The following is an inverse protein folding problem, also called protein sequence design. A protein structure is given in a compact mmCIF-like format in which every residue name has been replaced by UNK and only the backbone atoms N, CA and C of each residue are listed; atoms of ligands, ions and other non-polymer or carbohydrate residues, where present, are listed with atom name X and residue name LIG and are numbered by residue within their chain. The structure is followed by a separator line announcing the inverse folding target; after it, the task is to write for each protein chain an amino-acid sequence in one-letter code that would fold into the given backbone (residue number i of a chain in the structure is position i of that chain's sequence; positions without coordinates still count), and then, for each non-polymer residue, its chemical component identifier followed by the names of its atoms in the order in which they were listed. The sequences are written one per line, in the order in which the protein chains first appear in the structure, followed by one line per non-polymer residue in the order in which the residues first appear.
data_IF_089166100703
#
_entry.id   IF_089166100703
#
_cell.length_a   1.000
_cell.length_b   1.000
_cell.length_c   1.000
_cell.angle_alpha   90.00
_cell.angle_beta   90.00
_cell.angle_gamma   90.00
#
_symmetry.space_group_name_H-M   'P 1'
#
loop_
_entity.id
_entity.type
_entity.pdbx_description
1 polymer ?
#
# COMPACT_ATOMS: atom_id res chain seq x y z
N UNK A 1 5.95 5.77 9.45
CA UNK A 1 7.12 4.40 9.75
C UNK A 1 6.19 3.29 10.20
N UNK A 2 6.08 2.20 9.06
CA UNK A 2 4.66 1.51 9.01
C UNK A 2 5.30 0.67 10.35
N UNK A 3 4.28 0.10 11.15
CA UNK A 3 4.93 -1.14 12.35
C UNK A 3 5.48 -2.37 11.55
N UNK A 4 5.90 -3.33 12.60
CA UNK A 4 6.62 -4.35 11.59
C UNK A 4 5.51 -5.48 12.67
N UNK A 5 4.39 -5.28 13.00
CA UNK A 5 3.18 -6.02 13.96
C UNK A 5 1.92 -6.10 13.07
N UNK A 6 1.71 -7.19 13.69
CA UNK A 6 0.54 -7.73 12.89
C UNK A 6 -0.87 -6.12 13.21
N UNK A 7 -1.65 -5.99 12.00
CA UNK A 7 -2.58 -5.33 12.38
C UNK A 7 -3.49 -5.05 13.44
N UNK A 8 -4.05 -6.92 13.61
CA UNK A 8 -5.21 -7.52 14.16
C UNK A 8 -4.47 -7.69 15.54
N UNK A 9 -3.73 -8.67 15.92
CA UNK A 9 -2.97 -9.69 16.72
C UNK A 9 -2.18 -9.06 17.70
N UNK A 10 -1.29 -7.92 16.89
CA UNK A 10 0.12 -7.14 17.56
C UNK A 10 1.54 -8.11 16.88
N UNK A 11 1.13 -9.50 16.81
CA UNK A 11 2.69 -10.11 16.70
C UNK A 11 3.28 -9.86 15.70
N UNK A 12 4.86 -9.74 15.56
CA UNK A 12 5.82 -9.32 14.74
C UNK A 12 5.67 -10.04 13.46
N UNK A 13 5.87 -9.43 12.32
CA UNK A 13 5.92 -9.81 11.21
C UNK A 13 7.41 -9.96 10.54
N UNK A 14 7.62 -11.35 10.00
CA UNK A 14 8.82 -11.63 9.65
C UNK A 14 8.83 -12.70 8.42
N UNK A 15 7.61 -13.12 8.38
CA UNK A 15 7.22 -14.15 6.98
C UNK A 15 6.70 -13.76 5.60
N UNK A 16 7.63 -13.11 5.00
CA UNK A 16 7.03 -12.57 3.24
C UNK A 16 6.13 -13.79 2.87
N UNK A 17 5.14 -13.18 2.38
CA UNK A 17 3.59 -13.87 1.62
C UNK A 17 4.27 -13.54 0.65
N UNK A 18 4.47 -12.48 -0.45
CA UNK A 18 4.57 -12.44 -1.37
C UNK A 18 5.26 -11.45 -1.66
N UNK A 19 6.47 -10.63 -2.49
CA UNK A 19 7.11 -9.56 -3.20
C UNK A 19 6.79 -9.20 -3.89
N UNK A 20 6.13 -7.81 -4.50
CA UNK A 20 6.24 -7.97 -5.76
C UNK A 20 6.96 -6.66 -6.06
N UNK A 21 7.72 -6.01 -5.72
CA UNK A 21 8.90 -4.71 -5.74
C UNK A 21 7.70 -3.51 -5.63
N UNK A 22 8.69 -2.35 -5.81
CA UNK A 22 7.71 -1.03 -6.34
C UNK A 22 6.73 -1.23 -7.18
N UNK A 23 5.85 -0.41 -7.11
CA UNK A 23 4.80 0.29 -7.42
C UNK A 23 4.19 1.74 -7.04
N UNK A 24 3.87 2.23 -7.89
CA UNK A 24 3.24 3.81 -7.66
C UNK A 24 1.55 3.31 -6.95
N UNK A 25 1.14 4.74 -6.71
CA UNK A 25 -0.53 4.33 -6.44
C UNK A 25 -1.01 4.19 -7.14
N UNK A 26 -2.08 2.96 -7.08
CA UNK A 26 -2.75 2.57 -8.38
C UNK A 26 -3.91 3.00 -9.01
N UNK A 27 -4.16 4.57 -8.46
CA UNK A 27 -5.35 5.19 -8.54
C UNK A 27 -5.23 6.88 -8.70
N UNK A 28 -3.67 7.09 -8.94
CA UNK A 28 -2.94 8.24 -8.88
C UNK A 28 -2.70 8.52 -10.20
N UNK A 29 -3.66 8.95 -11.23
CA UNK A 29 -3.15 9.04 -12.62
C UNK A 29 -2.34 10.42 -12.97
N UNK A 30 -1.33 10.02 -13.75
CA UNK A 30 -0.37 10.92 -14.42
C UNK A 30 -0.89 11.46 -15.51
N UNK A 31 -1.13 13.20 -15.43
CA UNK A 31 -1.37 13.96 -16.79
C UNK A 31 -0.40 14.28 -17.89
N UNK A 32 -1.09 14.74 -18.90
CA UNK A 32 0.16 14.64 -19.74
C UNK A 32 1.42 15.53 -19.76
N UNK A 33 0.75 16.87 -19.19
CA UNK A 33 1.59 17.89 -18.35
C UNK A 33 2.72 17.06 -17.47
N UNK A 34 2.22 16.29 -16.51
CA UNK A 34 3.24 15.77 -15.84
C UNK A 34 3.80 14.50 -15.95
N UNK A 35 4.08 14.26 -17.28
CA UNK A 35 4.44 12.68 -17.87
C UNK A 35 6.12 13.03 -17.78
N UNK A 36 7.19 13.95 -16.99
CA UNK A 36 8.20 13.99 -16.95
C UNK A 36 8.10 14.49 -15.44
N UNK A 37 7.49 14.39 -14.53
CA UNK A 37 7.65 15.04 -13.50
C UNK A 37 8.10 13.50 -12.69
N UNK A 38 8.47 13.84 -11.46
CA UNK A 38 8.27 12.55 -10.01
C UNK A 38 7.20 11.66 -10.04
N UNK A 39 7.34 10.38 -9.97
CA UNK A 39 5.94 9.49 -9.31
C UNK A 39 6.62 8.96 -8.21
N UNK A 40 5.95 8.98 -7.37
CA UNK A 40 6.37 8.22 -5.98
C UNK A 40 5.62 7.19 -5.82
N UNK A 41 6.75 6.03 -5.65
CA UNK A 41 6.87 4.72 -5.59
C UNK A 41 7.20 3.59 -4.05
N UNK A 42 6.33 3.12 -4.00
CA UNK A 42 6.65 2.09 -2.51
C UNK A 42 6.58 0.53 -2.41
N UNK A 43 6.93 0.18 -1.84
CA UNK A 43 7.07 -1.43 -1.82
C UNK A 43 5.85 -1.72 -1.66
N UNK A 44 5.79 -3.19 -2.42
CA UNK A 44 4.09 -3.74 -2.19
C UNK A 44 4.77 -5.36 -1.87
N UNK A 45 5.27 -4.98 -0.96
CA UNK A 45 5.64 -5.98 -0.01
C UNK A 45 4.71 -6.43 1.03
N UNK A 46 3.99 -7.86 0.66
CA UNK A 46 3.23 -8.50 1.63
C UNK A 46 3.61 -9.39 2.70
N UNK A 47 3.19 -9.52 4.20
CA UNK A 47 3.57 -10.06 5.13
C UNK A 47 2.09 -11.02 5.34
N UNK A 48 2.81 -12.12 6.19
CA UNK A 48 1.50 -13.44 6.44
C UNK A 48 1.97 -13.11 8.23
N UNK A 49 0.92 -13.00 8.97
CA UNK A 49 1.14 -13.39 10.57
C UNK A 49 1.24 -14.64 10.85
N UNK A 50 2.18 -15.31 11.08
CA UNK A 50 2.39 -16.53 11.73
C UNK A 50 1.30 -17.22 12.52
N UNK A 51 1.11 -16.47 13.36
CA UNK A 51 -0.09 -16.38 14.93
C UNK A 51 -1.58 -16.64 14.13
N UNK A 52 -2.34 -15.37 13.81
CA UNK A 52 -3.52 -15.62 13.48
C UNK A 52 -3.80 -15.26 11.83
N UNK A 53 -2.56 -15.58 10.73
CA UNK A 53 -2.97 -16.00 9.35
C UNK A 53 -3.51 -14.58 8.58
N UNK A 54 -3.60 -12.95 9.24
CA UNK A 54 -3.82 -12.25 8.60
C UNK A 54 -2.59 -11.49 7.57
N UNK A 55 -3.11 -11.46 6.27
CA UNK A 55 -2.22 -11.05 5.22
C UNK A 55 -2.04 -9.87 4.97
N UNK A 56 -0.68 -8.84 5.57
CA UNK A 56 -1.09 -7.59 4.86
C UNK A 56 0.07 -6.89 4.50
N UNK A 57 -0.04 -5.74 4.54
CA UNK A 57 1.27 -3.98 3.90
C UNK A 57 1.25 -3.29 5.21
N UNK A 58 2.55 -3.09 5.24
CA UNK A 58 2.73 -1.97 5.94
C UNK A 58 2.13 -1.09 5.38
N UNK A 59 2.02 0.06 6.62
CA UNK A 59 1.39 1.60 6.07
C UNK A 59 2.39 2.34 5.59
N UNK A 60 2.48 2.71 3.90
CA UNK A 60 3.65 3.96 3.45
C UNK A 60 2.81 4.73 3.32
N UNK A 61 1.60 5.05 2.92
CA UNK A 61 0.72 6.41 2.64
C UNK A 61 -0.52 6.62 3.66
N UNK A 62 -0.52 7.65 3.61
CA UNK A 62 -1.72 8.10 4.96
C UNK A 62 -3.53 7.45 3.99
N UNK A 63 -4.63 7.40 4.90
CA UNK A 63 -6.14 7.12 4.20
C UNK A 63 -6.08 8.67 3.37
N UNK A 64 -5.24 9.84 3.84
CA UNK A 64 -5.74 11.23 3.64
C UNK A 64 -5.04 11.81 1.99
N UNK A 65 -4.37 11.20 1.95
CA UNK A 65 -3.18 11.13 0.59
C UNK A 65 -3.56 10.21 -0.30
N UNK A 66 -4.41 8.69 0.05
CA UNK A 66 -5.29 7.84 -1.13
C UNK A 66 -6.72 8.54 -1.25
N UNK A 67 -7.46 8.95 -0.01
CA UNK A 67 -8.45 9.22 -0.69
C UNK A 67 -8.85 10.94 -0.80
N UNK A 68 -8.12 11.44 -1.57
CA UNK A 68 -7.97 13.04 -2.05
C UNK A 68 -8.75 12.93 -2.59
N UNK A 69 -8.36 12.95 -4.42
CA UNK A 69 -8.58 12.66 -5.57
C UNK A 69 -9.59 11.36 -6.12
N UNK A 70 -10.40 10.68 -5.38
CA UNK A 70 -10.77 9.28 -5.44
C UNK A 70 -11.47 8.86 -7.29
N UNK A 71 -10.98 8.98 -7.79
CA UNK A 71 -11.27 8.37 -9.34
C UNK A 71 -12.53 7.26 -9.19
N UNK A 72 -12.86 5.82 -8.17
CA UNK A 72 -13.58 5.24 -8.08
C UNK A 72 -14.79 5.52 -8.15
N UNK A 73 -15.84 5.33 -8.78
CA UNK A 73 -17.62 5.14 -8.76
C UNK A 73 -17.98 3.92 -8.52
N UNK A 74 -18.73 3.75 -7.37
CA UNK A 74 -19.89 2.67 -7.76
C UNK A 74 -20.89 2.34 -7.79
N UNK A 75 -21.36 3.29 -8.46
CA UNK A 75 -22.41 3.21 -9.08
C UNK A 75 -22.69 4.86 -9.63
N UNK A 76 -23.16 4.95 -10.94
CA UNK A 76 -23.72 6.38 -11.80
C UNK A 76 -25.00 6.34 -11.96
#
# INVERSE_FOLDING_TARGET
MGSNACLFCQTPLHRTFVDLGMHPLCESYVSQDQLDHMEPFYPLHVYVCEHCWLVQLHEYVSPSDIFTEYAYFSSY
#
